data_IF_942532754330
#
_entry.id   IF_942532754330
#
_cell.length_a   1.000
_cell.length_b   1.000
_cell.length_c   1.000
_cell.angle_alpha   90.00
_cell.angle_beta   90.00
_cell.angle_gamma   90.00
#
_symmetry.space_group_name_H-M   'P 1'
#
loop_
_entity.id
_entity.type
_entity.pdbx_description
1 polymer ?
#
# COMPACT_ATOMS: atom_id res chain seq x y z
N UNK A 1 -26.43 -9.40 -25.80
CA UNK A 1 -26.57 -7.62 -25.36
C UNK A 1 -26.51 -6.96 -26.27
N UNK A 2 -27.16 -5.78 -25.29
CA UNK A 2 -28.06 -4.93 -26.99
C UNK A 2 -26.95 -3.60 -26.75
N UNK A 3 -26.68 -2.97 -28.04
CA UNK A 3 -25.70 -2.09 -28.46
C UNK A 3 -25.41 -0.96 -27.69
N UNK A 4 -26.70 -0.70 -27.10
CA UNK A 4 -26.83 0.73 -26.24
C UNK A 4 -25.60 0.23 -25.15
N UNK A 5 -26.06 -1.03 -24.48
CA UNK A 5 -25.52 -1.38 -23.25
C UNK A 5 -23.86 -1.79 -23.34
N UNK A 6 -23.43 -2.05 -24.11
CA UNK A 6 -21.82 -1.85 -24.52
C UNK A 6 -21.17 -0.30 -24.76
N UNK A 7 -21.54 0.38 -24.94
CA UNK A 7 -21.28 1.60 -25.20
C UNK A 7 -21.35 2.36 -23.33
N UNK A 8 -22.30 2.11 -23.04
CA UNK A 8 -22.30 2.50 -21.63
C UNK A 8 -20.73 1.98 -20.13
N UNK A 9 -21.00 0.44 -20.48
CA UNK A 9 -20.04 -0.64 -19.94
C UNK A 9 -18.69 -0.16 -20.46
N UNK A 10 -18.24 0.36 -21.82
CA UNK A 10 -17.18 1.44 -22.27
C UNK A 10 -17.22 2.53 -22.00
N UNK A 11 -17.98 3.19 -21.79
CA UNK A 11 -17.75 4.64 -21.08
C UNK A 11 -17.34 4.59 -19.86
N UNK A 12 -17.97 3.90 -18.89
CA UNK A 12 -17.56 3.68 -17.24
C UNK A 12 -16.44 3.25 -17.28
N UNK A 13 -15.95 2.24 -18.20
CA UNK A 13 -14.95 1.06 -17.68
C UNK A 13 -13.34 2.68 -18.14
N UNK A 14 -13.72 3.34 -18.95
CA UNK A 14 -12.68 4.09 -19.55
C UNK A 14 -12.95 5.36 -18.35
N UNK A 15 -13.69 5.46 -17.89
CA UNK A 15 -13.61 6.53 -16.54
C UNK A 15 -12.67 5.84 -15.22
N UNK A 16 -13.74 4.71 -15.19
CA UNK A 16 -12.17 3.87 -14.03
C UNK A 16 -11.37 3.84 -14.25
N UNK A 17 -10.36 3.67 -15.35
CA UNK A 17 -9.58 3.61 -15.92
C UNK A 17 -8.54 4.80 -15.70
N UNK A 18 -8.97 5.94 -15.79
CA UNK A 18 -8.78 7.25 -15.95
C UNK A 18 -8.44 7.45 -14.26
N UNK A 19 -9.64 7.33 -13.63
CA UNK A 19 -9.45 7.45 -12.22
C UNK A 19 -8.21 7.00 -11.41
N UNK A 20 -8.11 5.68 -11.98
CA UNK A 20 -7.41 4.60 -11.89
C UNK A 20 -5.83 5.14 -11.76
N UNK A 21 -5.21 5.92 -12.62
CA UNK A 21 -3.92 6.17 -13.36
C UNK A 21 -4.33 7.86 -12.46
N UNK A 22 -5.13 8.20 -12.47
CA UNK A 22 -5.00 9.65 -12.01
C UNK A 22 -4.91 10.65 -12.90
N UNK A 23 -5.53 10.74 -14.27
CA UNK A 23 -5.40 11.08 -15.38
C UNK A 23 -6.42 11.60 -15.71
N UNK A 24 -6.51 12.52 -16.78
CA UNK A 24 -7.67 13.75 -17.43
C UNK A 24 -7.91 12.77 -18.50
N UNK A 25 -8.56 13.72 -19.24
CA UNK A 25 -9.15 13.51 -20.78
C UNK A 25 -7.78 13.98 -21.79
N UNK A 26 -7.03 15.12 -21.41
CA UNK A 26 -6.76 16.02 -21.89
C UNK A 26 -5.19 14.72 -22.13
N UNK A 27 -4.77 14.75 -21.37
CA UNK A 27 -3.55 13.90 -20.61
C UNK A 27 -3.72 12.44 -21.83
N UNK A 28 -4.63 11.74 -21.67
CA UNK A 28 -5.57 10.44 -22.92
C UNK A 28 -5.03 10.78 -24.31
N UNK A 29 -5.75 11.85 -24.18
CA UNK A 29 -5.51 12.25 -25.60
C UNK A 29 -4.21 12.59 -26.05
N UNK A 30 -3.50 13.24 -25.27
CA UNK A 30 -2.31 13.97 -26.04
C UNK A 30 -1.53 12.88 -25.83
N UNK A 31 -1.24 11.48 -25.15
CA UNK A 31 -0.39 10.48 -24.99
C UNK A 31 -0.87 9.38 -26.20
N UNK A 32 -1.87 9.64 -26.28
CA UNK A 32 -2.58 8.56 -27.39
C UNK A 32 -2.77 9.12 -28.41
N UNK A 33 -2.47 10.32 -28.98
CA UNK A 33 -2.16 11.19 -30.35
C UNK A 33 -3.94 11.53 -30.93
N UNK A 34 -5.19 11.20 -30.05
CA UNK A 34 -6.09 10.84 -30.58
C UNK A 34 -7.00 11.99 -30.73
N UNK A 35 -8.29 12.60 -31.23
CA UNK A 35 -8.95 13.72 -31.37
C UNK A 35 -9.54 14.39 -30.17
N UNK A 36 -9.71 15.20 -29.50
CA UNK A 36 -10.02 15.17 -28.26
C UNK A 36 -11.89 14.97 -28.03
N UNK A 37 -12.49 15.49 -29.65
CA UNK A 37 -14.01 15.14 -29.59
C UNK A 37 -14.31 13.19 -29.65
N UNK A 38 -12.84 12.69 -30.20
CA UNK A 38 -13.44 11.28 -29.94
C UNK A 38 -13.11 10.40 -28.74
N UNK A 39 -12.21 10.55 -28.09
CA UNK A 39 -12.29 10.68 -26.74
C UNK A 39 -13.38 11.13 -25.74
N UNK A 40 -13.59 12.46 -25.97
CA UNK A 40 -14.66 12.78 -25.48
C UNK A 40 -16.25 11.83 -25.72
N UNK A 41 -16.71 11.50 -27.17
CA UNK A 41 -17.63 10.77 -27.13
C UNK A 41 -17.74 9.41 -26.75
N UNK A 42 -16.47 8.82 -26.53
CA UNK A 42 -16.08 7.33 -26.29
C UNK A 42 -16.47 7.64 -24.54
N UNK A 43 -16.09 8.51 -23.57
CA UNK A 43 -16.12 9.01 -22.43
C UNK A 43 -17.62 9.21 -21.99
N UNK A 44 -18.67 9.92 -23.23
CA UNK A 44 -19.81 10.37 -22.97
C UNK A 44 -20.73 8.80 -23.43
N UNK A 45 -19.85 7.50 -23.92
CA UNK A 45 -20.77 6.69 -24.41
C UNK A 45 -21.61 6.93 -25.61
N UNK A 46 -21.38 7.93 -26.89
CA UNK A 46 -22.41 8.81 -27.35
C UNK A 46 -21.47 7.53 -28.66
N UNK A 47 -20.13 7.30 -29.08
CA UNK A 47 -20.13 6.57 -30.17
C UNK A 47 -18.93 5.74 -29.20
N UNK A 48 -18.65 4.13 -30.10
CA UNK A 48 -18.06 3.29 -29.44
C UNK A 48 -16.64 2.91 -30.46
N UNK A 49 -15.58 2.85 -30.09
CA UNK A 49 -14.10 2.74 -30.34
C UNK A 49 -14.04 1.79 -31.11
N UNK A 50 -13.32 1.53 -32.12
CA UNK A 50 -13.12 0.18 -32.94
C UNK A 50 -11.97 -0.34 -32.15
N UNK A 51 -11.89 -1.62 -32.64
CA UNK A 51 -10.62 -2.46 -32.25
C UNK A 51 -9.32 -2.01 -31.73
N UNK A 52 -8.97 -1.53 -32.80
CA UNK A 52 -7.47 -0.62 -32.91
C UNK A 52 -7.24 0.16 -31.74
N UNK A 53 -8.52 0.80 -31.75
CA UNK A 53 -8.49 1.69 -30.32
C UNK A 53 -8.92 1.04 -28.46
N UNK A 54 -9.43 0.23 -28.83
CA UNK A 54 -9.73 -0.61 -27.33
C UNK A 54 -8.48 -0.88 -27.63
N UNK A 55 -7.39 -1.56 -28.13
CA UNK A 55 -6.38 -2.61 -27.70
C UNK A 55 -4.96 -1.42 -27.58
N UNK A 56 -5.35 -0.33 -28.64
CA UNK A 56 -4.47 1.19 -28.09
C UNK A 56 -4.50 1.45 -26.46
N UNK A 57 -5.81 1.55 -26.44
CA UNK A 57 -6.56 1.98 -24.65
C UNK A 57 -5.81 1.13 -23.40
N UNK A 58 -6.46 -0.12 -24.22
CA UNK A 58 -6.38 -1.39 -23.00
C UNK A 58 -4.43 -1.25 -22.99
N UNK A 59 -3.36 -1.46 -23.68
CA UNK A 59 -1.85 -0.81 -23.79
C UNK A 59 -1.43 0.16 -22.70
N UNK A 60 -2.14 1.21 -23.12
CA UNK A 60 -2.11 2.70 -22.42
C UNK A 60 -2.30 2.50 -21.37
N UNK A 61 -3.87 1.79 -20.92
CA UNK A 61 -4.28 1.90 -19.18
C UNK A 61 -3.08 -0.08 -18.66
N UNK A 62 -2.68 -0.60 -19.14
CA UNK A 62 -2.20 -1.84 -18.72
C UNK A 62 -3.06 -2.49 -18.15
N UNK A 63 -4.34 -3.00 -19.21
CA UNK A 63 -5.14 -3.52 -18.38
C UNK A 63 -5.54 -4.74 -20.02
N UNK A 64 -6.37 -5.87 -19.90
CA UNK A 64 -7.08 -6.56 -20.40
C UNK A 64 -8.30 -6.11 -21.52
N UNK A 65 -8.18 -6.43 -22.91
CA UNK A 65 -9.43 -5.74 -23.52
C UNK A 65 -10.68 -5.96 -22.71
N UNK A 66 -10.72 -6.90 -22.27
CA UNK A 66 -11.75 -7.15 -21.55
C UNK A 66 -12.74 -6.15 -20.50
N UNK A 67 -11.54 -5.75 -19.66
CA UNK A 67 -11.71 -4.71 -18.58
C UNK A 67 -12.05 -3.64 -18.88
N UNK A 68 -12.08 -3.18 -20.84
CA UNK A 68 -12.69 -2.27 -21.22
C UNK A 68 -14.35 -2.80 -21.95
N UNK A 69 -14.50 -3.85 -22.47
CA UNK A 69 -15.44 -3.94 -23.31
C UNK A 69 -16.56 -5.06 -22.25
N UNK A 70 -15.89 -5.36 -21.24
CA UNK A 70 -17.11 -6.30 -20.77
C UNK A 70 -17.77 -5.89 -19.05
N UNK A 71 -18.91 -6.28 -18.74
CA UNK A 71 -19.22 -5.59 -17.37
C UNK A 71 -18.38 -6.49 -16.35
N UNK A 72 -17.41 -6.21 -15.69
CA UNK A 72 -16.94 -6.89 -14.38
C UNK A 72 -17.95 -6.68 -13.51
N UNK A 73 -18.42 -7.70 -13.03
CA UNK A 73 -19.33 -8.03 -11.29
C UNK A 73 -18.35 -6.83 -10.95
N UNK A 74 -19.29 -6.02 -9.95
CA UNK A 74 -18.57 -5.24 -8.67
C UNK A 74 -18.18 -5.96 -7.85
N UNK A 75 -17.97 -7.39 -7.67
CA UNK A 75 -17.83 -8.54 -6.15
C UNK A 75 -16.44 -9.08 -7.04
N UNK A 76 -15.80 -8.77 -8.58
CA UNK A 76 -14.30 -9.14 -8.75
C UNK A 76 -13.89 -7.84 -8.62
N UNK A 77 -13.49 -7.33 -7.62
CA UNK A 77 -11.79 -6.33 -7.84
C UNK A 77 -10.93 -7.29 -8.03
N UNK A 78 -10.30 -7.26 -9.19
CA UNK A 78 -9.18 -8.07 -10.05
C UNK A 78 -7.90 -7.32 -9.11
N UNK A 79 -7.10 -7.94 -8.04
CA UNK A 79 -5.53 -7.08 -7.66
C UNK A 79 -5.13 -6.13 -8.56
N UNK A 80 -5.10 -4.97 -7.94
CA UNK A 80 -5.13 -3.81 -8.75
C UNK A 80 -2.74 -4.09 -9.19
N UNK A 81 -2.37 -5.11 -9.09
CA UNK A 81 -0.99 -5.65 -9.03
C UNK A 81 -0.57 -6.31 -7.88
N UNK A 82 0.30 -7.46 -7.94
CA UNK A 82 1.10 -7.91 -6.78
C UNK A 82 2.99 -6.67 -6.51
N UNK A 83 2.90 -5.76 -5.37
CA UNK A 83 3.81 -5.35 -5.11
C UNK A 83 4.87 -5.91 -4.21
N UNK A 84 6.08 -5.92 -4.66
CA UNK A 84 7.31 -6.85 -4.09
C UNK A 84 7.38 -5.42 -2.63
N UNK A 85 7.38 -5.84 -1.34
CA UNK A 85 8.36 -5.44 -0.49
C UNK A 85 9.07 -6.24 0.36
N UNK A 86 9.77 -5.33 0.63
CA UNK A 86 11.24 -6.04 1.71
C UNK A 86 10.93 -6.15 3.07
N UNK A 87 11.20 -7.74 3.60
CA UNK A 87 11.42 -7.69 4.45
C UNK A 87 12.52 -7.35 5.21
N UNK A 88 12.69 -6.73 6.27
CA UNK A 88 13.80 -6.19 6.95
C UNK A 88 13.78 -6.98 8.56
N UNK A 89 15.09 -7.65 8.55
CA UNK A 89 15.53 -8.41 9.21
C UNK A 89 16.30 -7.78 10.85
N UNK A 90 17.48 -7.82 10.44
CA UNK A 90 18.54 -7.31 11.36
C UNK A 90 18.77 -5.20 10.81
N UNK A 91 18.02 -4.81 11.66
CA UNK A 91 18.20 -3.00 10.95
C UNK A 91 18.94 -2.68 11.01
N UNK A 92 20.11 -2.99 10.88
CA UNK A 92 22.00 -2.10 10.95
C UNK A 92 21.84 -1.18 10.62
N UNK A 93 22.78 0.16 11.59
CA UNK A 93 22.51 1.53 11.55
C UNK A 93 22.91 2.21 10.34
N UNK A 94 21.71 2.38 9.79
CA UNK A 94 22.55 2.95 7.94
C UNK A 94 20.83 3.95 7.62
N UNK A 95 21.15 5.21 6.51
CA UNK A 95 19.96 5.17 6.16
C UNK A 95 20.10 5.13 4.49
N UNK A 96 19.54 4.83 3.62
CA UNK A 96 17.73 4.51 4.39
C UNK A 96 17.51 3.04 4.81
N UNK A 97 16.81 2.87 5.52
CA UNK A 97 16.42 1.32 6.40
C UNK A 97 16.61 -0.06 5.74
N UNK A 98 15.78 0.77 4.33
CA UNK A 98 15.91 -0.25 3.50
C UNK A 98 16.76 -0.48 2.45
N UNK A 99 18.18 -0.11 2.79
CA UNK A 99 19.48 -1.08 2.62
C UNK A 99 19.24 -1.89 2.30
N UNK A 100 20.00 -2.97 0.93
CA UNK A 100 20.30 -3.94 0.58
C UNK A 100 20.50 -5.40 1.92
N UNK A 101 20.90 -4.14 2.36
CA UNK A 101 22.20 -5.03 3.78
C UNK A 101 21.04 -5.56 4.73
N UNK A 102 20.04 -4.84 5.03
CA UNK A 102 18.62 -4.87 6.17
C UNK A 102 17.92 -5.67 5.59
N UNK A 103 17.66 -6.03 4.32
CA UNK A 103 16.78 -7.15 3.66
C UNK A 103 17.21 -8.54 3.38
N UNK A 104 15.99 -9.13 4.48
CA UNK A 104 16.27 -10.65 4.08
C UNK A 104 15.55 -10.90 2.86
N UNK A 105 14.19 -10.58 3.13
CA UNK A 105 13.74 -11.15 1.75
C UNK A 105 12.41 -10.15 1.00
N UNK A 106 11.85 -10.64 0.01
CA UNK A 106 11.31 -9.92 -0.37
C UNK A 106 9.67 -10.71 -0.46
N UNK A 107 8.26 -9.86 -0.20
CA UNK A 107 7.50 -10.55 0.04
C UNK A 107 6.41 -9.95 -0.91
N UNK A 108 5.28 -10.73 -2.06
CA UNK A 108 4.71 -10.14 -3.01
C UNK A 108 3.38 -9.69 -2.00
N UNK A 109 2.63 -8.63 -1.90
CA UNK A 109 1.49 -8.95 -1.44
C UNK A 109 0.74 -7.99 -2.67
N UNK A 110 -0.61 -8.53 -2.35
CA UNK A 110 -1.85 -7.48 -3.34
C UNK A 110 -1.66 -5.91 -3.11
N UNK A 111 -1.37 -5.18 -3.90
CA UNK A 111 -1.26 -3.62 -3.80
C UNK A 111 -2.74 -2.99 -3.46
N UNK A 112 -4.14 -3.64 -3.66
CA UNK A 112 -4.77 -3.22 -3.21
C UNK A 112 -5.25 -3.59 -1.53
N UNK A 113 -5.64 -2.05 -1.23
CA UNK A 113 -5.34 -0.99 -0.16
C UNK A 113 -4.46 -0.97 0.79
N UNK A 114 -3.09 -0.94 0.05
CA UNK A 114 -1.89 -0.61 0.47
C UNK A 114 -2.01 0.63 0.68
N UNK A 115 -0.91 1.16 2.02
CA UNK A 115 -0.73 2.81 2.08
C UNK A 115 0.19 3.08 0.74
N UNK A 116 -0.33 4.22 0.48
CA UNK A 116 0.69 5.14 -0.16
C UNK A 116 2.20 5.06 0.92
N UNK A 117 3.33 5.33 0.46
CA UNK A 117 4.77 5.31 0.48
C UNK A 117 5.42 4.69 0.71
N UNK A 118 6.79 4.71 1.39
CA UNK A 118 7.68 3.83 1.96
C UNK A 118 6.46 2.49 2.40
N UNK A 119 6.71 1.31 2.00
CA UNK A 119 6.49 0.16 2.79
C UNK A 119 7.68 -0.97 3.23
N UNK A 120 7.88 -1.56 4.08
CA UNK A 120 8.37 -2.66 4.78
C UNK A 120 7.74 -3.44 5.52
N UNK A 121 8.39 -4.69 5.55
CA UNK A 121 7.97 -6.17 6.75
C UNK A 121 8.94 -5.79 7.88
N UNK A 122 7.85 -6.25 8.85
CA UNK A 122 9.29 -6.42 10.06
C UNK A 122 8.65 -7.87 10.65
N UNK A 123 9.33 -8.83 11.20
CA UNK A 123 9.05 -10.27 11.44
C UNK A 123 8.85 -10.07 12.77
N UNK A 124 8.08 -10.32 13.67
CA UNK A 124 7.52 -9.75 15.02
C UNK A 124 8.29 -11.17 15.66
N UNK A 125 9.27 -11.04 16.73
CA UNK A 125 10.10 -11.60 17.41
C UNK A 125 9.55 -11.80 18.93
N UNK A 126 9.38 -12.42 19.70
CA UNK A 126 8.74 -12.55 20.98
C UNK A 126 7.27 -12.12 21.48
N UNK A 127 7.07 -12.37 22.40
CA UNK A 127 5.55 -12.33 22.91
C UNK A 127 4.85 -10.86 23.33
N UNK A 128 5.62 -9.69 23.24
CA UNK A 128 5.83 -8.62 23.81
C UNK A 128 4.18 -7.86 23.09
N UNK A 129 3.89 -8.33 22.30
CA UNK A 129 2.30 -7.67 21.49
C UNK A 129 1.52 -8.69 21.38
N UNK A 130 1.70 -9.90 22.00
CA UNK A 130 0.50 -11.01 22.00
C UNK A 130 -0.66 -10.45 22.76
N UNK A 131 -2.19 -11.03 22.24
CA UNK A 131 -2.21 -11.72 21.10
C UNK A 131 -2.77 -10.51 19.84
N UNK A 132 -1.88 -9.40 20.05
CA UNK A 132 -2.72 -8.65 18.67
C UNK A 132 -1.45 -8.93 17.73
N UNK A 133 -0.35 -8.96 17.75
CA UNK A 133 0.82 -9.11 17.04
C UNK A 133 1.16 -10.31 17.95
N UNK A 134 0.80 -11.90 17.29
CA UNK A 134 1.53 -12.84 17.58
C UNK A 134 2.88 -13.12 16.82
N UNK A 135 4.10 -13.89 17.82
CA UNK A 135 5.15 -14.14 17.54
C UNK A 135 5.45 -14.67 16.39
N UNK A 136 6.39 -14.86 15.45
CA UNK A 136 6.68 -14.98 14.07
C UNK A 136 5.28 -14.28 12.94
N UNK A 137 4.90 -13.20 13.31
CA UNK A 137 3.68 -12.75 12.40
C UNK A 137 4.23 -11.84 11.52
N UNK A 138 4.21 -11.34 10.14
CA UNK A 138 4.80 -10.55 9.60
C UNK A 138 4.23 -9.18 9.68
N UNK A 139 4.71 -7.87 9.82
CA UNK A 139 3.93 -6.48 10.33
C UNK A 139 4.57 -6.01 9.23
N UNK A 140 3.22 -5.21 8.45
CA UNK A 140 3.55 -4.19 7.37
C UNK A 140 3.76 -2.93 8.14
N UNK A 141 4.62 -2.62 7.96
CA UNK A 141 4.63 -1.09 8.31
C UNK A 141 4.84 0.44 7.06
N UNK A 142 4.17 1.66 7.79
CA UNK A 142 4.52 2.56 6.37
C UNK A 142 5.65 3.21 6.85
N UNK A 143 6.26 3.06 6.69
CA UNK A 143 8.09 4.45 6.96
C UNK A 143 7.24 5.79 7.37
N UNK A 144 7.04 6.45 8.54
CA UNK A 144 6.71 7.43 8.70
C UNK A 144 7.66 8.24 10.10
N UNK A 145 7.97 9.20 10.74
CA UNK A 145 8.58 9.81 11.50
C UNK A 145 7.76 9.53 12.96
N UNK A 146 6.53 9.36 12.73
CA UNK A 146 5.80 9.96 13.68
C UNK A 146 4.45 8.58 14.14
N UNK A 147 3.42 8.37 14.79
CA UNK A 147 2.50 8.11 14.97
C UNK A 147 1.50 8.64 15.69
N UNK A 148 0.09 8.29 15.84
CA UNK A 148 -0.82 8.64 16.68
C UNK A 148 -0.45 8.24 17.99
N UNK A 149 -1.48 8.56 19.55
CA UNK A 149 -1.21 8.06 20.49
C UNK A 149 -2.66 6.79 20.39
N UNK A 150 -1.89 5.46 20.69
CA UNK A 150 -2.71 4.35 20.87
C UNK A 150 -1.88 3.74 19.70
N UNK A 151 -1.55 3.96 18.82
CA UNK A 151 -1.24 3.40 17.92
C UNK A 151 0.11 2.23 17.77
N UNK A 152 0.23 1.35 17.23
CA UNK A 152 1.24 0.51 17.21
C UNK A 152 2.25 1.27 16.30
N UNK A 153 4.06 1.60 16.63
CA UNK A 153 5.20 1.76 15.87
C UNK A 153 6.14 0.51 15.59
N UNK A 154 6.37 0.73 14.84
CA UNK A 154 8.17 -0.05 14.90
C UNK A 154 8.74 1.03 15.10
N UNK A 155 9.88 1.04 16.41
CA UNK A 155 10.73 2.06 17.08
C UNK A 155 12.39 1.15 16.96
N UNK A 156 13.08 1.90 16.76
CA UNK A 156 14.66 1.96 17.08
C UNK A 156 14.90 2.02 18.09
N UNK A 157 15.56 1.33 19.02
CA UNK A 157 15.80 1.48 20.03
C UNK A 157 17.32 0.57 20.17
N UNK A 158 18.45 0.91 21.49
CA UNK A 158 19.18 0.78 22.02
C UNK A 158 20.41 1.49 20.96
N UNK A 159 20.26 2.46 20.61
CA UNK A 159 20.99 2.91 19.77
C UNK A 159 20.63 3.06 17.89
N UNK A 160 19.82 2.85 17.65
CA UNK A 160 19.41 2.35 15.96
C UNK A 160 19.63 0.70 15.97
N UNK A 161 20.12 0.06 16.72
CA UNK A 161 20.73 -1.53 16.43
C UNK A 161 19.93 -2.41 16.53
N UNK A 162 18.21 -1.85 16.79
CA UNK A 162 17.12 -2.95 17.41
C UNK A 162 15.85 -2.53 16.99
N UNK A 163 14.73 -3.18 16.02
CA UNK A 163 13.58 -2.67 16.09
C UNK A 163 12.90 -3.31 17.18
N UNK A 164 11.98 -3.01 17.68
CA UNK A 164 11.01 -3.40 18.27
C UNK A 164 9.37 -2.87 18.20
N UNK A 165 8.57 -3.30 18.16
CA UNK A 165 6.86 -2.99 17.95
C UNK A 165 6.54 -2.96 19.57
N UNK A 166 5.83 -1.86 19.18
CA UNK A 166 5.28 -1.29 20.73
C UNK A 166 3.88 -0.24 20.35
N UNK A 167 3.25 -0.33 21.17
CA UNK A 167 1.89 0.89 21.15
C UNK A 167 2.43 2.02 21.82
N UNK A 168 2.49 3.38 21.09
CA UNK A 168 3.06 4.25 21.63
C UNK A 168 1.94 4.86 22.44
N UNK A 169 2.32 5.89 23.37
CA UNK A 169 1.42 6.35 24.43
C UNK A 169 2.42 7.76 24.93
N UNK A 170 1.67 8.70 24.78
CA UNK A 170 2.12 9.96 25.07
C UNK A 170 1.36 10.68 26.60
N UNK A 171 1.77 10.62 27.69
CA UNK A 171 2.06 11.59 28.54
C UNK A 171 2.77 12.60 28.75
N UNK A 172 2.27 13.37 28.67
CA UNK A 172 2.79 15.25 29.08
C UNK A 172 4.09 15.07 27.88
N UNK A 173 5.37 15.04 28.53
CA UNK A 173 6.41 15.19 27.84
C UNK A 173 7.17 14.03 27.32
N UNK A 174 6.88 12.76 27.92
CA UNK A 174 6.76 11.67 27.95
C UNK A 174 6.20 10.10 26.86
N UNK A 175 7.03 10.00 26.34
CA UNK A 175 6.54 9.07 25.64
C UNK A 175 6.96 7.95 25.95
N UNK A 176 5.99 7.09 26.06
CA UNK A 176 5.98 5.59 26.91
C UNK A 176 5.54 4.45 25.26
N UNK A 177 6.20 3.51 25.31
CA UNK A 177 5.92 2.38 24.46
C UNK A 177 5.49 1.18 25.06
N UNK A 178 4.18 0.69 25.24
CA UNK A 178 3.12 -0.10 25.87
C UNK A 178 3.60 -1.16 24.79
N UNK A 179 3.86 -2.61 25.91
CA UNK A 179 3.80 -3.44 25.30
C UNK A 179 1.96 -3.90 25.28
N UNK A 180 1.61 -4.52 24.65
CA UNK A 180 0.11 -5.59 24.53
C UNK A 180 -0.34 -6.35 25.41
N UNK A 181 0.67 -6.95 25.29
CA UNK A 181 1.26 -8.42 26.19
C UNK A 181 1.52 -7.95 27.73
N UNK A 182 0.31 -8.11 28.70
CA UNK A 182 0.70 -7.62 30.41
C UNK A 182 1.68 -8.45 30.73
N UNK A 183 2.32 -9.19 30.54
CA UNK A 183 3.52 -9.92 30.96
C UNK A 183 4.83 -9.20 31.15
N UNK A 184 4.74 -7.95 29.84
CA UNK A 184 5.38 -7.31 29.67
C UNK A 184 5.43 -5.58 30.57
N UNK A 185 6.79 -5.03 30.70
CA UNK A 185 7.00 -3.74 31.21
C UNK A 185 6.35 -2.81 29.99
N UNK A 186 6.24 -1.64 30.36
CA UNK A 186 6.19 -0.52 29.44
C UNK A 186 7.58 -0.17 29.48
N UNK A 187 8.06 0.51 28.25
CA UNK A 187 9.62 1.54 27.96
C UNK A 187 9.21 2.51 28.06
N UNK A 188 10.24 3.43 28.87
CA UNK A 188 10.13 4.59 29.11
C UNK A 188 11.10 4.93 27.93
N UNK A 189 10.68 6.23 27.20
CA UNK A 189 11.62 6.81 26.10
C UNK A 189 12.63 7.85 27.40
N UNK A 190 13.54 8.17 27.22
CA UNK A 190 14.31 9.24 28.30
C UNK A 190 15.51 9.82 27.10
N UNK A 191 16.26 10.71 28.09
CA UNK A 191 17.72 10.76 27.08
C UNK A 191 18.88 9.56 27.53
N UNK A 192 18.54 8.48 28.21
CA UNK A 192 19.19 7.59 28.48
C UNK A 192 18.80 6.42 27.92
N UNK A 193 17.72 6.23 27.37
CA UNK A 193 17.03 5.44 26.77
C UNK A 193 16.03 6.15 25.29
N UNK A 194 16.84 6.44 24.56
CA UNK A 194 16.66 6.79 23.43
C UNK A 194 15.65 6.16 21.88
N UNK A 195 14.65 6.60 21.86
CA UNK A 195 14.44 5.79 20.85
C UNK A 195 13.44 6.67 19.47
N UNK A 196 13.71 6.15 18.01
CA UNK A 196 13.07 6.60 17.02
C UNK A 196 12.22 5.66 16.13
N UNK A 197 11.28 6.46 16.00
CA UNK A 197 9.74 6.31 15.23
C UNK A 197 10.47 6.31 14.43
N UNK A 198 10.23 4.80 13.35
CA UNK A 198 10.65 4.74 11.68
C UNK A 198 9.38 4.17 11.04
N UNK A 199 8.75 4.21 11.43
CA UNK A 199 7.01 3.56 10.76
C UNK A 199 5.83 3.37 11.66
N UNK A 200 4.86 2.99 11.00
CA UNK A 200 3.33 2.50 12.01
C UNK A 200 3.28 1.46 11.60
N UNK A 201 2.56 0.49 12.29
CA UNK A 201 2.02 -0.75 12.15
C UNK A 201 1.03 -0.23 11.55
N UNK A 202 0.67 -1.19 10.07
CA UNK A 202 -0.60 -0.86 9.31
C UNK A 202 -1.15 -2.54 9.01
N UNK A 203 -0.75 -3.41 9.35
CA UNK A 203 -1.56 -4.56 9.92
C UNK A 203 -0.64 -5.88 10.02
N UNK A 204 -0.74 -6.91 10.39
CA UNK A 204 -0.05 -7.92 10.86
C UNK A 204 -0.43 -9.77 9.72
N UNK A 205 0.54 -10.20 9.29
CA UNK A 205 0.16 -11.35 8.87
C UNK A 205 0.18 -12.73 9.47
N UNK A 206 -0.24 -13.43 9.79
CA UNK A 206 0.04 -14.52 10.86
C UNK A 206 0.39 -15.98 9.59
N UNK A 207 1.87 -16.27 9.38
CA UNK A 207 1.86 -17.71 8.79
C UNK A 207 1.16 -18.33 9.42
N UNK A 208 0.04 -19.36 8.76
CA UNK A 208 -0.39 -20.17 9.42
C UNK A 208 0.45 -21.89 9.07
#
# INVERSE_FOLDING_TARGET
MNELGNKKVMSANIKKQMKRLGIDRNKLVGDLGLKYTTVSDWINGKTYPRIDKIEMMADYFHVEKADLVEVTPSNLERPTGIKRIPVLGTIACGNPITADENIEEYRETVADHLPTGSLFYLKAKGESMAPTIPNGSYVLVREQPSVEDGEIAAVLVNGDTEATLKRVKRQQDIVMLMPDNPGFDPIILSDDYTGRIIGKAVRSVVEL
#
